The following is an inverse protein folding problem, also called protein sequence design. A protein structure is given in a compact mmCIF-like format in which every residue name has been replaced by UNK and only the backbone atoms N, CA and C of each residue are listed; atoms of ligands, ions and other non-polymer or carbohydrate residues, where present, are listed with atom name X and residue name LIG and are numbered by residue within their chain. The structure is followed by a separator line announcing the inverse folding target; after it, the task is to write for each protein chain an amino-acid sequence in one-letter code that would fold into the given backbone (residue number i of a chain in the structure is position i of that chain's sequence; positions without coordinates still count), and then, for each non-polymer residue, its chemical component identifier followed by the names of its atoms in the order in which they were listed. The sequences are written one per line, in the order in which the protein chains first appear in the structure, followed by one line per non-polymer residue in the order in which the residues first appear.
data_IF_213564367587
#
_entry.id   IF_213564367587
#
_cell.length_a   1.000
_cell.length_b   1.000
_cell.length_c   1.000
_cell.angle_alpha   90.00
_cell.angle_beta   90.00
_cell.angle_gamma   90.00
#
_symmetry.space_group_name_H-M   'P 1'
#
loop_
_entity.id
_entity.type
_entity.pdbx_description
1 polymer ?
#
# COMPACT_ATOMS: atom_id res chain seq x y z
N UNK A 1 16.78 -5.00 -10.59
CA UNK A 1 15.59 -5.49 -11.73
C UNK A 1 16.10 -5.88 -12.96
N UNK A 2 15.19 -6.66 -14.24
CA UNK A 2 15.23 -6.65 -15.28
C UNK A 2 15.17 -5.19 -15.86
N UNK A 3 15.96 -4.71 -16.58
CA UNK A 3 15.80 -2.98 -17.05
C UNK A 3 14.10 -2.63 -17.22
N UNK A 4 13.45 -2.24 -16.38
CA UNK A 4 12.23 -1.32 -16.76
C UNK A 4 12.29 -0.76 -17.68
N UNK A 5 12.25 -1.50 -19.19
CA UNK A 5 11.57 -0.83 -20.44
C UNK A 5 10.09 -0.33 -20.21
N UNK A 6 9.61 0.53 -21.10
CA UNK A 6 7.66 0.16 -21.06
C UNK A 6 7.16 -0.81 -21.37
N UNK A 7 7.68 -1.75 -21.73
CA UNK A 7 7.55 -3.49 -21.81
C UNK A 7 7.08 -3.91 -20.34
N UNK A 8 7.88 -3.67 -19.21
CA UNK A 8 7.57 -4.24 -18.01
C UNK A 8 5.92 -3.73 -17.33
N UNK A 9 5.89 -2.67 -18.14
CA UNK A 9 4.42 -2.18 -17.47
C UNK A 9 3.53 -2.42 -18.14
N UNK A 10 3.55 -2.54 -19.66
CA UNK A 10 2.36 -2.83 -20.62
C UNK A 10 1.45 -4.34 -19.99
N UNK A 11 2.12 -5.51 -19.42
CA UNK A 11 1.39 -6.37 -19.32
C UNK A 11 0.45 -6.23 -17.66
N UNK A 12 0.95 -5.51 -16.56
CA UNK A 12 0.08 -5.73 -15.68
C UNK A 12 -0.92 -4.46 -15.88
N UNK A 13 -0.09 -3.24 -16.74
CA UNK A 13 -1.40 -2.29 -16.76
C UNK A 13 -2.54 -2.89 -17.63
N UNK A 14 -1.78 -3.43 -18.50
CA UNK A 14 -3.59 -4.06 -19.52
C UNK A 14 -4.05 -4.93 -18.53
N UNK A 15 -3.73 -5.69 -17.59
CA UNK A 15 -4.44 -6.39 -16.60
C UNK A 15 -5.06 -5.17 -15.44
N UNK A 16 -4.82 -4.51 -15.47
CA UNK A 16 -5.81 -3.44 -14.66
C UNK A 16 -6.60 -2.43 -15.14
N UNK A 17 -6.22 -2.42 -16.25
CA UNK A 17 -7.25 -1.28 -17.66
C UNK A 17 -8.41 -2.82 -17.22
N UNK A 18 -7.96 -3.96 -17.55
CA UNK A 18 -9.44 -4.69 -17.36
C UNK A 18 -10.02 -4.75 -16.41
N UNK A 19 -9.37 -5.14 -15.06
CA UNK A 19 -9.95 -5.22 -13.96
C UNK A 19 -10.89 -3.85 -13.58
N UNK A 20 -10.77 -2.14 -14.40
CA UNK A 20 -10.98 -0.89 -13.94
C UNK A 20 -12.46 -1.38 -14.79
N UNK A 21 -12.34 -1.43 -16.02
CA UNK A 21 -13.55 -1.92 -16.70
C UNK A 21 -14.54 -2.55 -16.36
N UNK A 22 -13.96 -3.69 -15.63
CA UNK A 22 -15.00 -4.97 -14.93
C UNK A 22 -15.48 -3.82 -13.64
N UNK A 23 -14.78 -2.94 -12.83
CA UNK A 23 -15.49 -2.47 -11.69
C UNK A 23 -16.14 -1.06 -11.71
N UNK A 24 -16.05 -0.49 -13.08
CA UNK A 24 -16.47 1.24 -13.35
C UNK A 24 -18.12 0.93 -14.13
N UNK A 25 -17.73 -0.13 -14.86
CA UNK A 25 -19.20 -0.45 -15.52
C UNK A 25 -20.38 -0.54 -15.36
N UNK A 26 -21.23 0.07 -14.76
CA UNK A 26 -22.32 0.43 -14.25
C UNK A 26 -22.45 0.50 -12.50
N UNK A 27 -21.13 0.78 -12.47
CA UNK A 27 -20.93 1.28 -10.88
C UNK A 27 -22.48 1.87 -10.10
N UNK A 28 -23.02 2.77 -10.59
CA UNK A 28 -24.28 3.22 -9.89
C UNK A 28 -25.02 1.85 -9.76
N UNK A 29 -25.36 0.79 -10.13
CA UNK A 29 -25.90 -0.23 -10.20
C UNK A 29 -25.84 -1.65 -9.06
N UNK A 30 -26.39 -1.97 -8.47
CA UNK A 30 -28.20 -1.27 -8.36
C UNK A 30 -28.34 0.16 -7.94
N UNK A 31 -29.17 0.58 -8.18
CA UNK A 31 -29.76 2.02 -8.01
C UNK A 31 -30.53 1.75 -6.72
N UNK A 32 -29.83 1.47 -5.42
CA UNK A 32 -29.78 0.96 -4.00
C UNK A 32 -29.00 0.95 -3.22
N UNK A 33 -29.30 1.29 -1.63
CA UNK A 33 -28.23 0.95 -0.58
C UNK A 33 -28.28 -0.61 -0.31
N UNK A 34 -26.86 -0.96 -0.39
CA UNK A 34 -27.19 -2.49 -0.03
C UNK A 34 -25.96 -2.68 0.74
N UNK A 35 -26.63 -3.51 2.17
CA UNK A 35 -25.86 -4.21 3.24
C UNK A 35 -25.58 -3.07 3.94
N UNK A 36 -23.88 -3.17 4.52
CA UNK A 36 -23.60 -1.87 5.71
C UNK A 36 -23.43 -0.72 4.86
N UNK A 37 -23.43 -0.79 3.83
CA UNK A 37 -23.87 1.04 2.94
C UNK A 37 -24.63 1.82 3.71
N UNK A 38 -25.58 1.35 4.33
CA UNK A 38 -26.76 2.11 5.00
C UNK A 38 -25.46 3.09 6.40
N UNK A 39 -24.55 2.26 6.88
CA UNK A 39 -23.93 3.13 8.18
C UNK A 39 -22.67 3.73 6.88
N UNK A 40 -22.13 3.02 6.54
CA UNK A 40 -20.56 3.96 6.21
C UNK A 40 -21.10 5.29 4.96
N UNK A 41 -21.60 4.97 4.22
CA UNK A 41 -22.12 6.45 3.24
C UNK A 41 -22.26 7.37 4.10
N UNK A 42 -23.59 7.09 4.98
CA UNK A 42 -24.51 8.56 5.90
C UNK A 42 -22.93 8.65 7.05
N UNK A 43 -21.74 7.62 7.88
CA UNK A 43 -20.71 8.11 8.45
C UNK A 43 -19.92 9.06 7.67
N UNK A 44 -19.63 8.89 6.65
CA UNK A 44 -18.67 9.46 5.52
C UNK A 44 -19.35 10.82 5.20
N UNK A 45 -20.74 11.11 4.82
CA UNK A 45 -21.36 12.21 4.86
C UNK A 45 -21.28 12.80 5.62
N UNK A 46 -21.57 12.44 7.34
CA UNK A 46 -21.41 13.12 8.32
C UNK A 46 -19.84 13.65 8.37
N UNK A 47 -19.22 13.18 8.42
CA UNK A 47 -17.07 13.19 8.19
C UNK A 47 -17.05 14.73 7.21
N UNK A 48 -17.94 14.29 5.78
CA UNK A 48 -18.28 15.79 5.19
C UNK A 48 -18.63 17.05 5.58
N UNK A 49 -19.12 16.87 5.82
CA UNK A 49 -20.68 17.95 6.62
C UNK A 49 -20.23 18.70 7.55
N UNK A 50 -19.58 17.84 9.02
CA UNK A 50 -19.67 18.72 10.23
C UNK A 50 -17.85 18.33 10.66
N UNK A 51 -17.35 17.16 10.03
CA UNK A 51 -16.09 16.43 10.75
C UNK A 51 -15.73 15.61 11.38
N UNK A 52 -17.37 15.44 11.96
CA UNK A 52 -17.15 14.07 13.06
C UNK A 52 -18.82 13.40 12.33
N UNK A 53 -19.11 11.81 12.78
CA UNK A 53 -20.23 11.21 12.30
C UNK A 53 -21.31 11.56 13.95
N UNK A 54 -22.65 11.79 13.05
CA UNK A 54 -23.52 12.13 13.62
C UNK A 54 -24.88 11.04 12.85
N UNK A 55 -25.58 10.69 14.16
CA UNK A 55 -26.95 10.05 14.15
C UNK A 55 -27.53 10.57 12.94
N UNK A 56 -28.23 9.94 11.79
CA UNK A 56 -29.47 10.14 11.04
C UNK A 56 -30.81 9.83 11.65
N UNK A 57 -32.11 9.82 10.80
CA UNK A 57 -32.88 9.62 11.12
C UNK A 57 -33.37 8.27 10.63
N UNK A 58 -34.64 7.60 11.16
CA UNK A 58 -34.13 5.92 11.38
C UNK A 58 -33.51 4.99 12.69
N UNK A 59 -33.84 4.26 12.47
CA UNK A 59 -32.77 2.71 13.03
C UNK A 59 -32.66 1.99 11.79
N UNK A 60 -31.89 1.32 12.59
CA UNK A 60 -31.27 0.17 11.74
C UNK A 60 -32.63 -1.30 10.64
N UNK A 61 -33.70 -1.12 11.91
CA UNK A 61 -34.52 -1.55 11.35
C UNK A 61 -35.65 -0.48 10.65
N UNK A 62 -35.69 0.33 10.72
CA UNK A 62 -35.95 1.31 9.63
C UNK A 62 -35.34 2.14 9.21
N UNK A 63 -34.99 2.12 8.04
CA UNK A 63 -33.94 3.23 7.73
C UNK A 63 -34.69 3.97 6.62
N UNK A 64 -35.44 4.82 7.66
CA UNK A 64 -35.80 6.17 6.98
C UNK A 64 -34.99 7.04 6.18
N UNK A 65 -33.32 7.16 6.36
CA UNK A 65 -32.45 8.12 6.03
C UNK A 65 -32.10 7.36 4.89
N UNK A 66 -32.17 5.98 4.27
CA UNK A 66 -31.74 4.94 3.52
C UNK A 66 -32.98 5.62 2.37
N UNK A 67 -33.95 5.53 2.51
CA UNK A 67 -35.24 5.92 1.43
C UNK A 67 -35.22 7.50 1.45
N UNK A 68 -35.18 8.35 2.32
CA UNK A 68 -34.34 9.54 2.22
C UNK A 68 -32.89 10.13 0.82
N UNK A 69 -32.19 9.79 1.06
CA UNK A 69 -30.59 9.58 -0.17
C UNK A 69 -31.21 8.71 -1.74
N UNK A 70 -32.04 8.18 -1.52
CA UNK A 70 -32.40 7.59 -2.20
C UNK A 70 -33.64 8.41 -3.17
N UNK A 71 -33.87 9.34 -2.43
CA UNK A 71 -35.03 10.05 -2.98
C UNK A 71 -34.69 11.53 -3.30
N UNK A 72 -33.41 12.10 -3.14
CA UNK A 72 -32.53 13.05 -3.02
C UNK A 72 -32.59 14.01 -2.06
N UNK A 73 -33.14 13.43 -0.87
CA UNK A 73 -32.98 14.09 0.49
C UNK A 73 -32.13 14.20 0.95
N UNK A 74 -31.07 15.08 1.56
CA UNK A 74 -29.80 14.99 2.41
C UNK A 74 -30.21 15.62 3.77
N UNK A 75 -31.57 16.07 3.83
CA UNK A 75 -32.08 16.56 5.41
C UNK A 75 -32.09 15.16 6.41
N UNK A 76 -31.52 14.52 6.38
CA UNK A 76 -31.11 12.98 7.39
C UNK A 76 -30.63 13.07 8.31
N UNK A 77 -30.52 14.16 9.03
CA UNK A 77 -30.11 14.26 10.36
C UNK A 77 -30.82 14.61 11.59
N UNK A 78 -30.65 13.38 12.66
CA UNK A 78 -31.39 13.85 13.38
C UNK A 78 -31.05 15.00 14.15
N UNK A 79 -32.45 15.53 14.73
CA UNK A 79 -32.60 16.84 15.35
C UNK A 79 -32.28 16.18 16.90
N UNK A 80 -31.20 16.64 17.67
CA UNK A 80 -30.75 17.01 19.05
C UNK A 80 -30.61 18.13 20.13
N UNK A 81 -30.98 17.91 21.07
CA UNK A 81 -31.24 19.36 22.02
C UNK A 81 -29.68 19.56 22.67
N UNK A 82 -28.78 18.66 22.28
CA UNK A 82 -27.09 18.91 22.68
C UNK A 82 -26.36 18.14 21.66
N UNK A 83 -24.86 18.29 21.64
CA UNK A 83 -24.16 17.21 20.72
C UNK A 83 -23.89 16.03 21.26
N UNK A 84 -23.51 15.95 22.43
CA UNK A 84 -23.27 14.71 22.31
C UNK A 84 -24.11 13.37 21.89
N UNK A 85 -25.37 13.89 22.10
CA UNK A 85 -27.13 13.45 21.57
C UNK A 85 -27.11 12.89 20.20
N UNK A 86 -26.22 13.42 19.68
CA UNK A 86 -26.39 13.52 17.84
C UNK A 86 -25.25 12.67 17.65
N UNK A 87 -24.29 12.63 18.55
CA UNK A 87 -22.98 11.56 18.04
C UNK A 87 -23.23 10.05 18.10
N UNK A 88 -22.44 9.82 16.42
CA UNK A 88 -23.29 8.13 16.18
C UNK A 88 -21.86 7.31 16.87
N UNK A 89 -22.37 5.92 16.78
CA UNK A 89 -21.52 5.09 17.43
C UNK A 89 -20.08 4.44 16.57
N UNK A 90 -19.14 5.17 16.73
CA UNK A 90 -17.69 4.85 16.13
C UNK A 90 -17.25 3.40 16.58
N UNK A 91 -17.26 2.50 15.42
CA UNK A 91 -16.95 0.99 15.68
C UNK A 91 -15.46 1.02 15.00
N UNK A 92 -15.46 2.02 13.86
CA UNK A 92 -14.12 1.33 13.04
C UNK A 92 -13.20 3.04 13.03
N UNK A 93 -12.22 3.11 12.92
CA UNK A 93 -10.86 4.04 12.55
C UNK A 93 -11.90 4.77 11.34
N UNK A 94 -11.83 6.26 11.22
CA UNK A 94 -12.01 6.58 10.34
C UNK A 94 -11.84 6.69 8.97
N UNK A 95 -10.77 6.44 8.10
CA UNK A 95 -9.49 6.57 7.18
C UNK A 95 -10.65 5.93 6.46
N UNK A 96 -11.35 4.57 5.94
CA UNK A 96 -12.31 4.30 5.29
C UNK A 96 -13.50 5.53 4.88
N UNK A 97 -13.48 5.61 5.66
CA UNK A 97 -15.36 7.02 6.06
C UNK A 97 -14.94 7.73 5.18
N UNK A 98 -13.20 8.14 5.44
CA UNK A 98 -12.73 9.94 4.39
C UNK A 98 -12.63 9.43 3.23
N UNK A 99 -12.28 7.74 2.41
CA UNK A 99 -12.06 7.23 1.63
C UNK A 99 -13.41 7.60 0.64
N UNK A 100 -14.62 7.00 1.08
CA UNK A 100 -16.06 7.13 0.83
C UNK A 100 -16.37 8.42 0.24
N UNK A 101 -16.11 9.21 1.48
CA UNK A 101 -16.41 10.68 1.57
C UNK A 101 -15.63 11.60 0.22
N UNK A 102 -14.50 11.07 0.02
CA UNK A 102 -13.94 11.47 -1.18
C UNK A 102 -14.76 11.45 -2.44
N UNK A 103 -15.53 10.51 -2.84
CA UNK A 103 -16.45 10.15 -3.58
C UNK A 103 -17.38 10.36 -3.87
N UNK A 104 -18.31 10.76 -2.49
CA UNK A 104 -19.55 11.74 -2.20
C UNK A 104 -19.41 12.60 -2.59
N UNK A 105 -17.74 13.38 -2.19
CA UNK A 105 -17.65 15.17 -2.58
C UNK A 105 -17.62 15.62 -3.80
N UNK A 106 -16.99 13.97 -4.99
CA UNK A 106 -17.13 14.37 -6.34
C UNK A 106 -17.99 14.08 -7.45
N UNK A 107 -18.98 13.06 -6.32
CA UNK A 107 -20.13 12.63 -7.40
C UNK A 107 -21.35 12.77 -6.96
N UNK A 108 -21.59 13.63 -5.72
CA UNK A 108 -22.58 13.85 -5.03
C UNK A 108 -23.04 12.57 -4.13
N UNK A 109 -23.71 12.78 -3.12
CA UNK A 109 -24.45 11.17 -2.55
C UNK A 109 -25.37 10.60 -3.55
N UNK A 110 -24.88 9.61 -4.11
CA UNK A 110 -25.52 8.77 -5.47
C UNK A 110 -24.76 7.50 -4.88
N UNK A 111 -25.26 6.20 -5.54
CA UNK A 111 -24.34 5.18 -6.08
C UNK A 111 -23.55 5.07 -6.37
N UNK A 112 -23.26 5.69 -7.30
CA UNK A 112 -21.98 5.89 -8.29
C UNK A 112 -20.45 6.54 -7.21
N UNK A 113 -21.21 7.48 -6.70
CA UNK A 113 -20.64 8.67 -5.75
C UNK A 113 -19.83 7.72 -4.56
N UNK A 114 -20.46 7.47 -3.60
CA UNK A 114 -20.17 6.65 -2.36
C UNK A 114 -19.18 5.27 -3.06
N UNK A 115 -19.32 4.66 -4.05
CA UNK A 115 -18.89 3.56 -4.31
C UNK A 115 -17.59 3.70 -5.26
N UNK A 116 -17.55 4.77 -5.71
CA UNK A 116 -16.49 5.50 -6.62
C UNK A 116 -14.73 5.35 -6.31
N UNK A 117 -14.42 5.87 -4.97
CA UNK A 117 -13.49 5.45 -4.05
C UNK A 117 -13.11 3.94 -3.91
N UNK A 118 -14.00 2.97 -3.44
CA UNK A 118 -13.63 1.68 -3.36
C UNK A 118 -13.30 1.01 -4.87
N UNK A 119 -14.23 1.65 -5.70
CA UNK A 119 -13.78 1.30 -7.38
C UNK A 119 -12.35 1.43 -7.97
N UNK A 120 -11.85 2.62 -7.39
CA UNK A 120 -10.68 2.65 -7.45
C UNK A 120 -9.44 2.24 -6.74
N UNK A 121 -9.51 2.06 -4.95
CA UNK A 121 -9.01 1.33 -4.69
C UNK A 121 -8.57 0.10 -4.72
N UNK A 122 -9.89 -0.77 -5.26
CA UNK A 122 -9.46 -2.29 -5.71
C UNK A 122 -9.22 -2.57 -7.15
N UNK A 123 -9.39 -1.24 -7.84
CA UNK A 123 -8.40 -1.49 -9.44
C UNK A 123 -7.42 -1.07 -8.97
N UNK A 124 -6.63 0.05 -7.92
CA UNK A 124 -5.16 0.19 -7.86
C UNK A 124 -4.13 -1.27 -6.81
N UNK A 125 -5.20 -1.90 -6.18
CA UNK A 125 -4.82 -3.71 -5.56
C UNK A 125 -4.17 -4.36 -6.59
N UNK A 126 -5.11 -4.19 -7.93
CA UNK A 126 -4.64 -5.22 -9.01
C UNK A 126 -3.43 -4.92 -9.63
N UNK A 127 -3.05 -3.65 -9.43
CA UNK A 127 -1.45 -3.18 -10.14
C UNK A 127 -0.79 -3.77 -9.23
N UNK A 128 -1.19 -3.29 -7.93
CA UNK A 128 0.11 -3.36 -6.92
C UNK A 128 0.19 -5.22 -7.07
N UNK A 129 -0.56 -5.76 -6.78
CA UNK A 129 -0.66 -7.26 -6.70
C UNK A 129 0.14 -8.06 -8.08
N UNK A 130 0.08 -7.19 -9.18
CA UNK A 130 0.81 -7.96 -10.12
C UNK A 130 2.28 -7.37 -10.33
N UNK A 131 2.43 -6.03 -9.59
CA UNK A 131 4.11 -5.75 -9.66
C UNK A 131 4.68 -6.28 -8.77
N UNK A 132 3.77 -6.78 -7.36
CA UNK A 132 4.81 -6.72 -6.44
C UNK A 132 5.11 -9.03 -6.84
N UNK A 133 3.89 -9.72 -7.41
CA UNK A 133 4.31 -10.76 -7.97
C UNK A 133 4.95 -10.80 -9.14
N UNK A 134 5.36 -10.03 -9.83
CA UNK A 134 5.85 -9.87 -10.65
C UNK A 134 7.66 -9.82 -10.20
N UNK A 135 7.84 -8.47 -8.81
CA UNK A 135 8.82 -8.72 -8.37
C UNK A 135 9.28 -9.60 -7.73
N UNK A 136 8.52 -10.93 -7.27
CA UNK A 136 8.84 -12.05 -6.05
C UNK A 136 9.49 -12.87 -7.06
N UNK A 137 8.43 -13.24 -8.36
CA UNK A 137 8.90 -14.42 -9.09
C UNK A 137 9.99 -14.24 -10.08
N UNK A 138 9.67 -12.61 -10.33
CA UNK A 138 10.91 -12.09 -11.98
C UNK A 138 10.31 -12.36 -13.07
N UNK A 139 8.77 -13.12 -13.06
CA UNK A 139 8.43 -13.44 -14.64
C UNK A 139 7.27 -12.39 -14.66
N UNK A 140 6.98 -12.09 -16.08
CA UNK A 140 5.88 -11.10 -15.98
C UNK A 140 4.87 -11.52 -16.07
N UNK A 141 4.55 -13.18 -16.67
CA UNK A 141 3.68 -14.35 -16.64
C UNK A 141 3.06 -14.27 -15.31
N UNK A 142 3.77 -14.80 -14.55
CA UNK A 142 2.95 -14.82 -13.14
C UNK A 142 2.88 -13.84 -12.44
N UNK A 143 3.33 -12.58 -12.44
CA UNK A 143 3.11 -11.27 -12.12
C UNK A 143 1.13 -10.89 -12.97
N UNK A 144 1.40 -10.85 -13.77
CA UNK A 144 0.02 -10.49 -14.82
C UNK A 144 -0.73 -11.80 -14.25
N UNK A 145 -0.79 -13.15 -14.06
CA UNK A 145 -1.34 -13.89 -13.41
C UNK A 145 -2.48 -13.86 -12.33
N UNK A 146 -1.29 -13.27 -11.39
CA UNK A 146 -1.56 -12.59 -10.25
C UNK A 146 -2.51 -11.79 -9.84
N UNK A 147 -2.37 -10.59 -10.75
CA UNK A 147 -3.08 -9.67 -10.70
C UNK A 147 -4.45 -9.86 -11.35
N UNK A 148 -4.61 -10.91 -12.31
CA UNK A 148 -5.58 -11.59 -13.39
C UNK A 148 -6.48 -12.03 -12.22
N UNK A 149 -5.80 -12.92 -11.44
CA UNK A 149 -6.84 -13.72 -10.01
C UNK A 149 -7.30 -12.92 -9.59
N UNK A 150 -6.79 -11.69 -9.00
CA UNK A 150 -6.97 -10.69 -8.13
C UNK A 150 -8.27 -10.00 -8.52
N UNK A 151 -8.18 -9.57 -9.84
CA UNK A 151 -8.79 -9.09 -10.54
C UNK A 151 -10.39 -10.09 -10.92
N UNK A 152 -10.52 -11.08 -11.09
CA UNK A 152 -12.02 -11.79 -11.36
C UNK A 152 -12.16 -12.51 -10.14
N UNK A 153 -11.55 -12.27 -8.87
CA UNK A 153 -11.59 -12.89 -7.52
C UNK A 153 -12.99 -12.26 -6.98
N UNK A 154 -14.04 -13.11 -6.37
CA UNK A 154 -15.54 -12.48 -6.52
C UNK A 154 -15.62 -11.64 -5.12
N UNK A 155 -14.56 -12.23 -4.27
CA UNK A 155 -15.08 -11.03 -3.40
C UNK A 155 -14.50 -9.71 -3.44
N UNK A 156 -13.12 -9.78 -3.58
CA UNK A 156 -12.42 -8.55 -3.94
C UNK A 156 -13.21 -7.58 -5.24
N UNK A 157 -13.85 -8.25 -5.87
CA UNK A 157 -14.91 -7.67 -7.05
C UNK A 157 -15.78 -7.56 -6.15
N UNK A 158 -16.85 -7.60 -5.44
CA UNK A 158 -17.98 -7.60 -4.86
C UNK A 158 -17.48 -6.11 -3.92
N UNK A 159 -16.71 -6.15 -2.61
CA UNK A 159 -16.26 -5.34 -2.06
C UNK A 159 -15.02 -4.11 -2.47
N UNK A 160 -14.92 -3.90 -3.72
CA UNK A 160 -14.20 -2.99 -4.75
C UNK A 160 -15.58 -2.21 -5.07
N UNK A 161 -16.75 -2.71 -5.48
CA UNK A 161 -17.87 -2.29 -5.67
C UNK A 161 -18.95 -1.96 -4.85
N UNK A 162 -19.11 -2.29 -3.39
CA UNK A 162 -19.61 -1.30 -2.55
C UNK A 162 -19.22 -0.49 -1.53
N UNK A 163 -19.62 0.32 -0.97
CA UNK A 163 -19.15 1.54 -0.27
C UNK A 163 -18.86 0.77 0.85
N UNK A 164 -17.77 -0.29 1.26
CA UNK A 164 -17.50 -1.18 2.53
C UNK A 164 -16.04 -0.66 2.99
N UNK A 165 -15.87 -0.48 4.22
CA UNK A 165 -14.46 -0.28 4.76
C UNK A 165 -13.14 -1.37 3.91
N UNK A 166 -13.51 -2.75 3.77
CA UNK A 166 -12.63 -3.94 3.89
C UNK A 166 -11.66 -3.33 2.54
N UNK A 167 -12.45 -2.94 1.71
CA UNK A 167 -11.38 -2.76 0.38
C UNK A 167 -10.24 -2.09 0.50
N UNK A 168 -10.78 -0.52 1.62
CA UNK A 168 -9.55 0.15 2.10
C UNK A 168 -9.12 -0.30 2.71
N UNK A 169 -9.05 -1.14 3.67
CA UNK A 169 -7.85 -2.02 4.57
C UNK A 169 -6.72 -3.17 3.76
N UNK A 170 -7.61 -3.78 2.50
CA UNK A 170 -6.84 -4.37 2.14
C UNK A 170 -5.71 -3.83 1.10
N UNK A 171 -6.31 -2.53 0.67
CA UNK A 171 -5.61 -2.08 -0.31
C UNK A 171 -4.75 -1.27 0.40
N UNK A 172 -4.56 -0.83 1.68
CA UNK A 172 -3.66 -0.45 2.54
C UNK A 172 -2.78 -1.81 3.04
N UNK A 173 -3.06 -2.70 3.36
CA UNK A 173 -2.17 -3.58 3.81
C UNK A 173 -1.13 -4.25 2.60
N UNK A 174 -1.96 -4.48 1.74
CA UNK A 174 -1.24 -4.83 0.45
C UNK A 174 0.07 -3.76 -0.38
N UNK A 175 -0.29 -2.49 0.14
CA UNK A 175 0.55 -1.31 -0.11
C UNK A 175 1.55 -1.70 0.70
N UNK A 176 1.44 -1.66 2.15
CA UNK A 176 2.27 -1.83 2.99
C UNK A 176 3.09 -3.04 2.35
N UNK A 177 2.77 -4.53 2.46
CA UNK A 177 3.37 -5.64 2.01
C UNK A 177 4.39 -5.16 0.73
N UNK A 178 3.52 -4.51 -0.10
CA UNK A 178 4.44 -3.75 -1.08
C UNK A 178 5.65 -3.56 -0.95
N UNK A 179 5.71 -2.22 0.17
CA UNK A 179 6.43 -1.35 0.77
C UNK A 179 8.08 -2.52 1.19
N UNK A 180 7.54 -3.44 2.03
CA UNK A 180 8.14 -4.06 2.39
C UNK A 180 8.84 -5.06 1.58
N UNK A 181 8.48 -5.62 0.30
CA UNK A 181 8.93 -6.17 -0.68
C UNK A 181 10.05 -4.68 -1.69
N UNK A 182 9.63 -4.20 -1.42
CA UNK A 182 10.38 -3.01 -2.41
C UNK A 182 11.47 -2.85 -0.85
N UNK A 183 11.66 -2.52 0.36
CA UNK A 183 12.81 -2.76 1.20
C UNK A 183 13.84 -3.75 0.88
N UNK A 184 13.09 -5.14 0.77
CA UNK A 184 13.74 -5.63 1.25
C UNK A 184 14.74 -6.45 -0.23
N UNK A 185 14.32 -5.13 -1.30
CA UNK A 185 15.08 -5.21 -2.66
C UNK A 185 16.02 -4.44 -2.47
N UNK A 186 16.14 -3.28 -2.14
CA UNK A 186 16.64 -1.86 -1.93
C UNK A 186 17.62 -2.09 -0.68
N UNK A 187 17.91 -2.72 0.14
CA UNK A 187 18.76 -3.80 0.90
C UNK A 187 19.40 -4.63 0.41
N UNK A 188 19.03 -5.09 -0.15
CA UNK A 188 20.17 -6.53 -1.18
C UNK A 188 21.16 -5.58 -2.13
N UNK A 189 20.40 -4.88 -2.66
CA UNK A 189 21.04 -4.09 -3.50
C UNK A 189 22.43 -3.12 -2.81
N UNK A 190 22.26 -2.78 -2.07
CA UNK A 190 22.88 -2.22 -1.39
C UNK A 190 24.04 -3.09 -0.24
N UNK A 191 23.68 -4.19 -0.26
CA UNK A 191 24.89 -5.42 0.37
C UNK A 191 25.67 -5.86 -0.66
N UNK A 192 24.97 -5.91 -2.02
CA UNK A 192 25.85 -5.95 -3.04
C UNK A 192 26.43 -4.87 -3.47
N UNK A 193 26.34 -4.00 -3.13
CA UNK A 193 27.20 -2.68 -3.86
C UNK A 193 28.51 -2.40 -2.55
N UNK A 194 28.09 -3.22 -1.60
CA UNK A 194 29.30 -3.07 -0.36
C UNK A 194 29.89 -4.34 -0.46
N UNK A 195 29.67 -4.94 -1.08
CA UNK A 195 30.41 -6.22 -1.39
C UNK A 195 30.24 -7.07 0.38
N UNK A 196 29.54 -6.89 1.00
CA UNK A 196 28.91 -7.78 2.35
C UNK A 196 27.78 -8.50 1.78
N UNK A 197 28.13 -10.23 1.63
CA UNK A 197 27.46 -10.77 1.46
C UNK A 197 26.73 -11.70 2.66
N UNK A 198 25.41 -11.86 3.02
CA UNK A 198 25.16 -12.10 4.54
C UNK A 198 25.55 -13.82 4.04
N UNK A 199 26.56 -14.31 4.84
CA UNK A 199 27.16 -15.21 5.24
C UNK A 199 28.51 -15.55 4.43
N UNK A 200 28.83 -14.77 4.31
CA UNK A 200 30.25 -14.97 3.75
C UNK A 200 31.48 -14.63 4.74
N UNK A 201 31.29 -14.78 6.02
CA UNK A 201 32.49 -15.05 6.87
C UNK A 201 32.18 -16.88 7.00
N UNK A 202 33.95 -17.36 6.92
CA UNK A 202 34.45 -18.90 7.15
C UNK A 202 34.02 -20.00 6.05
N UNK A 203 34.24 -19.60 5.04
CA UNK A 203 35.27 -20.61 4.24
C UNK A 203 36.62 -20.08 3.49
N UNK A 204 37.58 -19.87 4.38
CA UNK A 204 38.93 -19.12 3.95
C UNK A 204 39.93 -19.68 4.81
N UNK A 205 39.55 -21.11 5.96
CA UNK A 205 40.93 -21.08 6.84
C UNK A 205 40.66 -23.09 6.51
N UNK A 206 41.41 -23.42 5.28
CA UNK A 206 40.92 -24.64 5.17
C UNK A 206 41.96 -25.29 4.00
N UNK A 207 43.25 -24.93 4.00
CA UNK A 207 43.81 -25.51 2.83
C UNK A 207 45.37 -25.70 3.56
N UNK A 208 45.67 -26.74 4.51
CA UNK A 208 46.41 -27.97 5.22
C UNK A 208 48.02 -27.47 4.83
N UNK A 209 48.74 -26.86 4.79
CA UNK A 209 49.94 -26.88 4.54
C UNK A 209 51.16 -27.05 5.63
N UNK A 210 51.73 -27.75 6.31
CA UNK A 210 52.71 -27.94 7.30
C UNK A 210 54.09 -27.78 6.18
N UNK A 211 54.88 -27.29 5.65
CA UNK A 211 56.22 -27.37 6.76
C UNK A 211 57.17 -25.93 7.05
N UNK A 212 57.71 -26.08 8.21
CA UNK A 212 59.14 -25.41 8.45
C UNK A 212 59.55 -24.88 9.47
N UNK A 213 60.09 -24.95 10.79
CA UNK A 213 60.66 -24.51 12.05
C UNK A 213 61.43 -23.08 10.91
N UNK A 214 61.02 -22.31 12.17
CA UNK A 214 61.95 -21.05 12.37
C UNK A 214 61.65 -20.05 13.82
N UNK A 215 62.06 -20.01 15.22
CA UNK A 215 62.50 -19.79 16.26
C UNK A 215 62.53 -18.20 16.27
N UNK A 216 61.65 -17.33 17.12
CA UNK A 216 61.87 -16.33 18.23
C UNK A 216 61.97 -15.06 17.60
N UNK A 217 61.20 -14.52 17.60
CA UNK A 217 61.00 -13.27 19.40
C UNK A 217 60.24 -12.65 19.37
N UNK A 218 60.08 -12.59 20.67
CA UNK A 218 59.00 -12.08 21.83
C UNK A 218 59.41 -10.65 21.83
N UNK A 219 58.22 -9.76 21.20
CA UNK A 219 58.54 -8.04 22.16
C UNK A 219 57.45 -7.98 22.47
N UNK A 220 56.82 -7.56 24.04
CA UNK A 220 55.81 -7.75 24.53
C UNK A 220 56.23 -5.97 24.60
N UNK A 221 55.29 -5.11 24.91
CA UNK A 221 55.62 -3.83 25.35
C UNK A 221 53.96 -3.16 25.34
N UNK A 222 52.65 -3.28 25.67
CA UNK A 222 52.66 -2.43 27.06
C UNK A 222 51.84 -1.15 26.73
N UNK A 223 50.73 -1.47 27.28
CA UNK A 223 49.87 -0.59 28.36
C UNK A 223 49.15 0.86 27.21
N UNK A 224 47.92 0.95 26.95
CA UNK A 224 47.10 1.94 27.46
C UNK A 224 46.70 3.37 26.77
N UNK A 225 45.59 4.04 26.59
CA UNK A 225 44.97 4.56 25.22
C UNK A 225 45.25 6.07 25.77
N UNK A 226 44.80 6.99 24.44
CA UNK A 226 44.25 8.70 24.50
C UNK A 226 43.81 9.18 23.47
N UNK A 227 42.99 9.40 22.84
CA UNK A 227 42.46 10.86 22.81
C UNK A 227 41.45 10.48 20.94
N UNK A 228 40.32 10.27 21.34
CA UNK A 228 39.39 11.27 20.46
C UNK A 228 40.35 12.40 19.34
N UNK A 229 40.15 12.49 18.40
CA UNK A 229 39.98 13.78 17.60
C UNK A 229 38.55 13.25 16.59
N UNK A 230 37.97 14.06 17.09
CA UNK A 230 36.62 14.57 16.12
C UNK A 230 37.01 15.28 14.97
N UNK A 231 36.79 14.67 13.79
CA UNK A 231 36.56 14.98 12.67
C UNK A 231 35.13 15.74 12.36
N UNK A 232 34.53 16.29 12.28
CA UNK A 232 34.30 17.94 11.68
C UNK A 232 33.86 17.41 10.44
N UNK A 233 33.23 17.56 9.76
CA UNK A 233 32.44 17.85 8.52
C UNK A 233 33.25 19.01 7.72
N UNK A 234 33.82 18.28 6.58
CA UNK A 234 33.74 18.64 5.59
C UNK A 234 32.85 18.76 4.60
N UNK A 235 31.85 19.49 4.67
CA UNK A 235 30.88 20.34 3.47
C UNK A 235 31.81 21.09 2.50
N UNK A 236 31.70 20.50 1.50
CA UNK A 236 32.79 20.66 -0.15
C UNK A 236 32.36 20.11 -1.24
N UNK A 237 31.56 20.64 -1.84
CA UNK A 237 31.56 20.20 -3.30
C UNK A 237 31.59 19.30 -3.81
N UNK A 238 31.06 18.07 -3.52
CA UNK A 238 30.60 16.55 -4.56
C UNK A 238 29.95 17.25 -5.60
N UNK A 239 30.26 17.39 -6.82
CA UNK A 239 30.00 17.55 -8.03
C UNK A 239 29.34 16.24 -8.19
N UNK A 240 27.84 16.18 -9.18
CA UNK A 240 27.14 15.57 -9.37
C UNK A 240 27.77 14.64 -10.55
N UNK A 241 28.45 13.72 -10.72
CA UNK A 241 29.08 13.39 -11.98
C UNK A 241 27.81 12.53 -12.52
N UNK A 242 26.99 13.02 -13.34
CA UNK A 242 26.15 12.19 -14.48
C UNK A 242 27.07 11.03 -15.26
N UNK A 243 27.52 9.98 -14.45
CA UNK A 243 28.62 9.60 -15.22
C UNK A 243 27.77 8.25 -15.31
N UNK A 244 27.26 7.74 -16.97
CA UNK A 244 26.75 6.03 -17.29
C UNK A 244 27.47 5.35 -17.14
N UNK A 245 27.49 4.79 -15.68
CA UNK A 245 27.98 3.22 -14.91
C UNK A 245 27.21 2.45 -15.04
N UNK A 246 26.46 1.80 -16.04
CA UNK A 246 25.53 0.70 -15.56
C UNK A 246 26.51 -0.37 -15.01
N UNK A 247 26.52 -0.82 -13.79
CA UNK A 247 26.85 -1.90 -13.24
C UNK A 247 25.89 -2.95 -13.19
N UNK A 248 26.11 -3.72 -13.46
CA UNK A 248 25.55 -5.49 -14.29
C UNK A 248 24.57 -5.78 -12.96
N UNK A 249 23.62 -6.16 -12.96
CA UNK A 249 22.96 -6.87 -11.89
C UNK A 249 24.06 -7.83 -11.53
N UNK A 250 23.97 -8.12 -10.05
CA UNK A 250 24.23 -9.65 -9.61
C UNK A 250 23.67 -10.59 -9.62
N UNK A 251 23.95 -11.06 -10.85
CA UNK A 251 23.57 -12.43 -11.03
C UNK A 251 23.67 -13.36 -9.95
N UNK A 252 22.74 -13.80 -9.77
CA UNK A 252 22.58 -15.16 -8.42
C UNK A 252 23.00 -15.89 -9.60
#
# INVERSE_FOLDING_TARGET
MPADTLWGWAGPLFVTLLGAALRFLRLGEPHAVVFDESHYIKGAYALLRFGVERMTVGTAEDPIADRMIMAGDLGIWRRCPTAGECADYVAHPPLGKWMIALGEWWFGMTPFGWRFAGAVAGTLSILIMARVARRMTRSMLLGCLAGLLLALDGLHFVLSRTALLDVFLMFWVLAGFACVVADRDWIRQRWCVAGLRPGGAAVAAGRGGVPGSRERRQVVGSVLPARLRRARSDVGSGRWDCGHGWRPPCSL
#
